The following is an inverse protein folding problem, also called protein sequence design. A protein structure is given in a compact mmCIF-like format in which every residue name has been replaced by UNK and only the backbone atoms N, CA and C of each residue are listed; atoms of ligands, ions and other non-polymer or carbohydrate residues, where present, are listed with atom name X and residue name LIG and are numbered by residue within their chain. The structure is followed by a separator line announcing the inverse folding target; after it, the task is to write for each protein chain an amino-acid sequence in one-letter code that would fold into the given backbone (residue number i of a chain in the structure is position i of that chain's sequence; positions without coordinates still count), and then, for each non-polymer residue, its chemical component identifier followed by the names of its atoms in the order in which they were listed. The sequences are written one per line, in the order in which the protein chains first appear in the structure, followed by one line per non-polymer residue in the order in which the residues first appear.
data_IF_764128483586
#
_entry.id   IF_764128483586
#
_cell.length_a   1.000
_cell.length_b   1.000
_cell.length_c   1.000
_cell.angle_alpha   90.00
_cell.angle_beta   90.00
_cell.angle_gamma   90.00
#
_symmetry.space_group_name_H-M   'P 1'
#
loop_
_entity.id
_entity.type
_entity.pdbx_description
1 polymer ?
#
# COMPACT_ATOMS: atom_id res chain seq x y z
N UNK A 1 -30.81 -60.81 -66.83
CA UNK A 1 -31.99 -62.21 -66.39
C UNK A 1 -31.04 -62.66 -65.55
N UNK A 2 -31.48 -63.16 -64.88
CA UNK A 2 -31.09 -64.57 -63.36
C UNK A 2 -31.25 -65.86 -63.66
N UNK A 3 -30.62 -66.58 -63.59
CA UNK A 3 -30.90 -68.36 -63.39
C UNK A 3 -32.01 -68.56 -63.36
N UNK A 4 -32.82 -67.83 -62.80
CA UNK A 4 -34.47 -68.17 -62.36
C UNK A 4 -35.31 -67.38 -63.11
N UNK A 5 -34.88 -66.99 -64.55
CA UNK A 5 -35.57 -66.20 -65.51
C UNK A 5 -36.01 -65.43 -64.55
N UNK A 6 -35.90 -64.19 -63.94
CA UNK A 6 -36.13 -63.30 -63.54
C UNK A 6 -35.36 -62.08 -64.05
N UNK A 7 -36.14 -61.22 -64.85
CA UNK A 7 -36.04 -59.82 -65.37
C UNK A 7 -35.99 -59.04 -63.90
N UNK A 8 -34.96 -58.61 -63.86
CA UNK A 8 -34.59 -57.44 -62.31
C UNK A 8 -34.84 -56.25 -63.45
N UNK A 9 -36.31 -55.62 -62.91
CA UNK A 9 -36.81 -54.61 -63.75
C UNK A 9 -36.23 -53.33 -62.86
N UNK A 10 -35.12 -52.79 -63.43
CA UNK A 10 -34.75 -51.86 -62.78
C UNK A 10 -36.30 -50.59 -62.31
N UNK A 11 -36.38 -50.48 -61.28
CA UNK A 11 -37.59 -49.63 -60.69
C UNK A 11 -36.98 -48.27 -60.92
N UNK A 12 -36.96 -47.67 -62.43
CA UNK A 12 -36.81 -46.13 -61.83
C UNK A 12 -37.29 -45.89 -60.56
N UNK A 13 -36.48 -44.72 -59.93
CA UNK A 13 -37.24 -43.49 -59.13
C UNK A 13 -38.65 -43.41 -59.77
N UNK A 14 -39.64 -43.51 -59.07
CA UNK A 14 -40.91 -43.31 -58.97
C UNK A 14 -40.86 -41.13 -58.89
N UNK A 15 -40.77 -40.85 -60.30
CA UNK A 15 -41.10 -39.37 -60.56
C UNK A 15 -42.38 -39.13 -60.21
N UNK A 16 -42.44 -38.44 -59.66
CA UNK A 16 -44.44 -37.96 -59.51
C UNK A 16 -44.82 -37.46 -60.03
N UNK A 17 -46.23 -37.72 -60.71
CA UNK A 17 -46.46 -36.76 -61.84
C UNK A 17 -46.30 -35.08 -61.76
N UNK A 18 -46.31 -34.39 -62.81
CA UNK A 18 -45.96 -32.72 -62.56
C UNK A 18 -46.74 -32.27 -62.16
N UNK A 19 -46.19 -31.52 -60.90
CA UNK A 19 -46.23 -30.63 -60.25
C UNK A 19 -47.89 -30.13 -60.08
N UNK A 20 -48.33 -30.66 -59.26
CA UNK A 20 -49.27 -29.78 -58.22
C UNK A 20 -48.91 -28.98 -56.88
N UNK A 21 -47.48 -28.99 -56.65
CA UNK A 21 -46.83 -28.20 -55.84
C UNK A 21 -46.82 -27.00 -55.35
N UNK A 22 -47.00 -26.09 -56.13
CA UNK A 22 -46.25 -24.85 -56.24
C UNK A 22 -47.35 -23.98 -56.87
N UNK A 23 -48.15 -22.87 -56.19
CA UNK A 23 -48.42 -21.62 -57.26
C UNK A 23 -47.23 -20.86 -57.35
N UNK A 24 -47.09 -19.83 -58.41
CA UNK A 24 -47.12 -18.56 -58.31
C UNK A 24 -47.64 -17.82 -57.77
N UNK A 25 -47.26 -17.28 -56.94
CA UNK A 25 -47.96 -15.19 -56.62
C UNK A 25 -47.88 -14.90 -57.70
N UNK A 26 -48.31 -13.40 -58.01
CA UNK A 26 -48.64 -12.68 -58.78
C UNK A 26 -47.59 -11.70 -59.94
N UNK A 27 -46.36 -11.72 -58.73
CA UNK A 27 -45.01 -11.33 -59.24
C UNK A 27 -44.11 -12.64 -59.66
N UNK A 28 -44.76 -13.60 -59.56
CA UNK A 28 -44.16 -15.06 -60.20
C UNK A 28 -42.90 -15.74 -59.56
N UNK A 29 -43.51 -15.29 -57.88
CA UNK A 29 -42.69 -16.27 -57.23
C UNK A 29 -43.00 -17.50 -56.88
N UNK A 30 -42.73 -18.56 -56.04
CA UNK A 30 -43.09 -19.83 -55.85
C UNK A 30 -43.50 -19.65 -54.55
N UNK A 31 -44.97 -20.03 -54.20
CA UNK A 31 -45.54 -20.02 -53.23
C UNK A 31 -45.83 -21.64 -52.96
N UNK A 32 -45.29 -22.34 -51.83
CA UNK A 32 -45.69 -23.74 -51.28
C UNK A 32 -46.36 -23.72 -50.34
N UNK A 33 -47.47 -22.78 -49.86
CA UNK A 33 -49.00 -22.61 -48.99
C UNK A 33 -48.38 -23.53 -47.76
N UNK A 34 -47.30 -23.17 -47.00
CA UNK A 34 -47.37 -23.65 -45.82
C UNK A 34 -46.96 -25.12 -45.40
N UNK A 35 -46.57 -25.80 -46.94
CA UNK A 35 -45.95 -27.08 -47.25
C UNK A 35 -44.83 -27.16 -46.64
N UNK A 36 -43.58 -28.57 -46.08
CA UNK A 36 -42.71 -28.62 -45.83
C UNK A 36 -41.74 -29.12 -46.98
N UNK A 37 -41.10 -27.97 -46.83
CA UNK A 37 -39.97 -28.42 -48.10
C UNK A 37 -39.03 -29.42 -47.25
N UNK A 38 -38.56 -30.81 -47.68
CA UNK A 38 -37.65 -31.69 -47.01
C UNK A 38 -36.89 -31.91 -48.46
N UNK A 39 -36.02 -32.68 -47.69
CA UNK A 39 -34.67 -33.40 -48.81
C UNK A 39 -33.70 -32.33 -49.42
N UNK A 40 -33.58 -31.15 -48.63
CA UNK A 40 -32.49 -30.03 -49.89
C UNK A 40 -31.44 -30.16 -48.90
N UNK A 41 -30.83 -30.10 -50.07
CA UNK A 41 -29.22 -30.30 -50.07
C UNK A 41 -28.46 -28.93 -49.51
N UNK A 42 -27.53 -29.85 -49.10
CA UNK A 42 -26.40 -28.27 -48.45
C UNK A 42 -26.07 -27.07 -49.79
N UNK A 43 -26.21 -26.09 -49.58
CA UNK A 43 -25.76 -24.79 -50.68
C UNK A 43 -24.79 -24.90 -51.51
N UNK A 44 -24.71 -24.58 -52.78
CA UNK A 44 -23.54 -24.52 -53.58
C UNK A 44 -23.48 -23.13 -53.57
N UNK A 45 -24.27 -22.52 -54.18
CA UNK A 45 -23.88 -21.01 -54.37
C UNK A 45 -24.76 -20.17 -53.72
N UNK A 46 -25.13 -18.80 -53.61
CA UNK A 46 -24.80 -17.45 -52.32
C UNK A 46 -26.68 -17.82 -52.55
N UNK A 47 -27.54 -17.84 -53.29
CA UNK A 47 -28.88 -17.57 -53.24
C UNK A 47 -29.47 -18.86 -52.95
N UNK A 48 -28.49 -20.03 -52.71
CA UNK A 48 -29.57 -21.06 -52.42
C UNK A 48 -30.36 -20.86 -51.27
N UNK A 49 -31.31 -22.06 -51.18
CA UNK A 49 -32.07 -22.90 -50.10
C UNK A 49 -30.95 -23.74 -49.08
N UNK A 50 -31.32 -23.38 -47.73
CA UNK A 50 -30.29 -23.96 -46.65
C UNK A 50 -31.49 -24.57 -45.62
N UNK A 51 -31.27 -26.02 -45.70
CA UNK A 51 -31.58 -26.55 -44.76
C UNK A 51 -31.57 -26.06 -43.24
N UNK A 52 -32.20 -26.74 -42.12
CA UNK A 52 -31.95 -26.26 -40.72
C UNK A 52 -30.48 -26.68 -40.13
N UNK A 53 -29.96 -28.15 -40.55
CA UNK A 53 -28.85 -29.01 -40.31
C UNK A 53 -27.76 -27.44 -40.88
N UNK A 54 -27.90 -27.45 -42.39
CA UNK A 54 -26.47 -26.26 -42.63
C UNK A 54 -26.70 -25.00 -41.40
N UNK A 55 -27.59 -24.52 -41.78
CA UNK A 55 -28.16 -23.52 -40.87
C UNK A 55 -27.69 -23.32 -39.39
N UNK A 56 -28.11 -24.65 -38.76
CA UNK A 56 -27.48 -24.96 -37.74
C UNK A 56 -25.87 -25.11 -36.64
N UNK A 57 -25.20 -25.42 -38.35
CA UNK A 57 -24.24 -26.17 -38.11
C UNK A 57 -23.46 -24.63 -38.24
N UNK A 58 -23.72 -23.95 -39.15
CA UNK A 58 -22.73 -22.20 -39.66
C UNK A 58 -23.40 -21.11 -39.23
N UNK A 59 -24.02 -20.80 -38.26
CA UNK A 59 -24.79 -20.02 -37.48
C UNK A 59 -24.99 -20.03 -35.99
N UNK A 60 -24.91 -18.98 -35.68
CA UNK A 60 -25.31 -18.98 -34.02
C UNK A 60 -26.79 -18.64 -33.82
N UNK A 61 -27.71 -19.71 -33.42
CA UNK A 61 -28.91 -19.65 -33.14
C UNK A 61 -29.53 -19.34 -31.82
N UNK A 62 -30.14 -18.30 -32.25
CA UNK A 62 -31.29 -17.81 -31.38
C UNK A 62 -32.65 -18.45 -30.95
N UNK A 63 -32.36 -18.94 -29.81
CA UNK A 63 -33.20 -19.61 -28.65
C UNK A 63 -34.11 -18.38 -28.07
N UNK A 64 -35.27 -18.88 -27.75
CA UNK A 64 -36.35 -17.91 -26.63
C UNK A 64 -35.45 -17.39 -25.72
N UNK A 65 -34.08 -17.26 -25.09
CA UNK A 65 -33.25 -16.80 -24.43
C UNK A 65 -32.09 -15.68 -25.32
N UNK A 66 -31.56 -16.56 -25.86
CA UNK A 66 -30.56 -15.19 -26.78
C UNK A 66 -30.07 -16.43 -27.81
N UNK A 67 -28.56 -15.66 -28.11
CA UNK A 67 -27.71 -15.90 -28.93
C UNK A 67 -26.81 -17.23 -28.36
N UNK A 68 -26.64 -18.60 -28.62
CA UNK A 68 -26.06 -19.72 -27.99
C UNK A 68 -24.52 -19.80 -28.67
N UNK A 69 -23.66 -19.34 -28.20
CA UNK A 69 -21.79 -19.63 -28.48
C UNK A 69 -21.69 -21.32 -28.54
N UNK A 70 -22.72 -21.69 -28.21
CA UNK A 70 -21.83 -23.42 -28.06
C UNK A 70 -20.63 -23.53 -27.49
N UNK A 71 -20.28 -23.32 -26.31
CA UNK A 71 -18.40 -23.37 -25.57
C UNK A 71 -17.42 -23.15 -26.73
N UNK A 72 -18.01 -22.06 -28.20
CA UNK A 72 -16.67 -21.33 -29.03
C UNK A 72 -16.71 -19.81 -28.79
N UNK A 73 -15.44 -19.50 -28.74
CA UNK A 73 -15.30 -17.93 -28.47
C UNK A 73 -15.76 -17.04 -29.98
N UNK A 74 -16.61 -16.35 -29.14
CA UNK A 74 -16.74 -14.77 -30.11
C UNK A 74 -15.72 -13.59 -30.47
N UNK A 75 -14.94 -13.97 -31.41
CA UNK A 75 -13.90 -13.56 -32.40
C UNK A 75 -13.89 -12.29 -32.88
N UNK A 76 -13.15 -10.95 -32.95
CA UNK A 76 -13.33 -9.90 -33.61
C UNK A 76 -14.82 -9.05 -33.05
N UNK A 77 -14.78 -9.31 -31.66
CA UNK A 77 -15.37 -8.12 -31.57
C UNK A 77 -14.93 -6.73 -31.35
N UNK A 78 -15.29 -6.00 -31.50
CA UNK A 78 -15.01 -4.13 -31.66
C UNK A 78 -14.97 -3.82 -30.18
N UNK A 79 -14.22 -2.96 -29.97
CA UNK A 79 -14.34 -2.24 -27.98
C UNK A 79 -15.39 -1.79 -27.78
N UNK A 80 -15.97 -2.06 -26.35
CA UNK A 80 -17.23 -1.61 -25.90
C UNK A 80 -17.27 -0.19 -25.49
N UNK A 81 -18.32 0.35 -26.19
CA UNK A 81 -18.41 2.27 -26.32
C UNK A 81 -19.45 2.61 -25.15
N UNK A 82 -20.72 1.32 -25.29
CA UNK A 82 -21.66 1.86 -24.47
C UNK A 82 -21.79 0.82 -23.38
N UNK A 83 -22.78 1.01 -22.26
CA UNK A 83 -22.69 0.30 -21.12
C UNK A 83 -23.24 -1.46 -21.43
N UNK A 84 -24.28 -1.98 -22.27
CA UNK A 84 -24.68 -3.01 -22.68
C UNK A 84 -23.80 -3.71 -23.95
N UNK A 85 -22.99 -3.09 -24.47
CA UNK A 85 -21.83 -3.89 -24.72
C UNK A 85 -21.07 -4.79 -24.86
N UNK A 86 -20.84 -5.87 -25.64
CA UNK A 86 -19.89 -7.38 -25.19
C UNK A 86 -18.43 -6.70 -24.91
N UNK A 87 -17.45 -6.81 -23.70
CA UNK A 87 -16.08 -6.46 -23.83
C UNK A 87 -15.67 -7.15 -24.20
N UNK A 88 -14.77 -6.86 -25.03
CA UNK A 88 -13.72 -7.61 -25.60
C UNK A 88 -12.43 -8.01 -24.79
N UNK A 89 -12.08 -9.20 -24.32
CA UNK A 89 -10.38 -9.56 -23.34
C UNK A 89 -9.38 -8.34 -23.11
N UNK A 90 -9.14 -8.01 -24.41
CA UNK A 90 -7.69 -7.14 -24.26
C UNK A 90 -8.37 -5.56 -23.75
N UNK A 91 -9.58 -5.33 -23.96
CA UNK A 91 -9.93 -3.96 -23.43
C UNK A 91 -10.23 -4.06 -21.73
N UNK A 92 -10.94 -5.18 -21.07
CA UNK A 92 -10.76 -5.83 -20.09
C UNK A 92 -9.69 -5.60 -19.25
N UNK A 93 -8.54 -6.77 -19.92
CA UNK A 93 -7.09 -6.77 -19.10
C UNK A 93 -6.15 -5.44 -18.89
N UNK A 94 -6.65 -4.85 -19.66
CA UNK A 94 -6.17 -2.90 -19.95
C UNK A 94 -6.86 -1.99 -18.61
N UNK A 95 -8.13 -2.28 -18.46
CA UNK A 95 -9.01 -1.83 -17.38
C UNK A 95 -8.59 -2.25 -16.23
N UNK A 96 -8.50 -3.76 -15.78
CA UNK A 96 -7.96 -4.32 -14.64
C UNK A 96 -6.78 -4.25 -14.01
N UNK A 97 -6.51 -4.26 -12.80
CA UNK A 97 -4.95 -4.29 -12.07
C UNK A 97 -4.47 -5.77 -12.20
N UNK A 98 -3.54 -5.88 -12.89
CA UNK A 98 -3.07 -7.08 -12.83
C UNK A 98 -2.22 -7.91 -11.64
N UNK A 99 -2.33 -9.29 -11.19
CA UNK A 99 -1.65 -9.65 -10.46
C UNK A 99 -0.21 -10.21 -11.09
N UNK A 100 0.77 -10.03 -10.00
CA UNK A 100 1.77 -10.90 -10.27
C UNK A 100 2.02 -12.26 -9.31
N UNK A 101 2.17 -13.47 -9.70
CA UNK A 101 1.95 -14.67 -9.25
C UNK A 101 2.80 -14.75 -8.68
N UNK A 102 3.96 -14.48 -8.38
CA UNK A 102 5.46 -14.57 -7.77
C UNK A 102 5.29 -13.76 -5.85
N UNK A 103 4.79 -12.87 -6.27
CA UNK A 103 5.17 -11.84 -4.98
C UNK A 103 3.64 -11.63 -4.68
N UNK A 104 2.43 -11.36 -4.98
CA UNK A 104 1.61 -11.42 -4.63
C UNK A 104 1.00 -10.27 -4.96
N UNK A 105 1.98 -9.35 -5.24
CA UNK A 105 1.77 -7.69 -5.84
C UNK A 105 0.88 -7.37 -6.89
N UNK A 106 0.18 -6.53 -7.23
CA UNK A 106 -0.99 -5.96 -7.88
C UNK A 106 -0.34 -4.90 -8.50
N UNK A 107 -0.41 -4.57 -9.77
CA UNK A 107 0.18 -3.51 -11.12
C UNK A 107 -1.07 -3.01 -11.40
N UNK A 108 -1.01 -1.59 -11.19
CA UNK A 108 -2.24 -0.55 -11.51
C UNK A 108 -2.07 0.01 -12.81
N UNK A 109 -1.28 -0.43 -13.60
CA UNK A 109 -0.70 0.72 -14.84
C UNK A 109 -0.74 1.89 -14.69
N UNK A 110 -1.06 2.68 -15.75
CA UNK A 110 -0.67 4.01 -15.09
C UNK A 110 -1.68 5.00 -14.52
N UNK A 111 -2.87 4.02 -13.55
CA UNK A 111 -3.85 4.85 -12.77
C UNK A 111 -3.08 4.85 -11.87
N UNK A 112 -3.17 6.08 -10.93
CA UNK A 112 -3.04 6.35 -9.77
C UNK A 112 -4.05 5.71 -8.49
N UNK A 113 -4.23 5.32 -7.42
CA UNK A 113 -4.89 4.69 -6.38
C UNK A 113 -5.32 6.49 -5.63
N UNK A 114 -6.40 6.66 -4.98
CA UNK A 114 -7.34 7.19 -4.70
C UNK A 114 -7.73 6.43 -3.54
N UNK A 115 -8.38 7.23 -2.28
CA UNK A 115 -9.70 6.63 -1.52
C UNK A 115 -8.82 5.41 -0.35
N UNK A 116 -7.18 5.47 -0.70
CA UNK A 116 -6.75 4.35 0.38
C UNK A 116 -7.10 4.83 2.20
N UNK A 117 -7.46 4.02 2.40
CA UNK A 117 -8.24 4.43 3.77
C UNK A 117 -6.35 4.85 5.16
N UNK A 118 -6.91 4.80 6.42
CA UNK A 118 -5.67 4.98 6.90
C UNK A 118 -5.40 3.60 7.43
N UNK A 119 -3.95 3.21 7.75
CA UNK A 119 -3.17 1.71 7.57
C UNK A 119 -3.83 1.33 9.07
N UNK A 120 -4.59 0.12 9.26
CA UNK A 120 -4.31 -0.37 10.57
C UNK A 120 -3.56 -1.68 11.00
N UNK A 121 -2.68 -2.35 9.33
CA UNK A 121 -1.76 -3.48 10.05
C UNK A 121 -0.15 -2.95 9.15
N UNK A 122 0.72 -3.84 9.57
CA UNK A 122 1.95 -2.91 8.86
C UNK A 122 2.39 -3.31 7.65
N UNK A 123 1.30 -3.99 7.21
CA UNK A 123 1.30 -4.31 5.19
C UNK A 123 0.27 -3.20 5.14
N UNK A 124 -0.45 -2.53 5.17
CA UNK A 124 -1.40 -1.97 4.99
C UNK A 124 -0.50 -0.63 3.95
N UNK A 125 -0.86 -0.05 2.47
CA UNK A 125 -0.63 1.08 1.96
C UNK A 125 -1.07 2.15 2.43
N UNK A 126 -0.06 2.97 2.52
CA UNK A 126 -0.39 4.40 3.15
C UNK A 126 -0.34 5.63 1.85
N UNK A 127 -1.43 6.83 2.56
CA UNK A 127 -1.04 7.97 1.31
C UNK A 127 0.20 8.50 1.58
N UNK A 128 0.54 9.37 0.78
CA UNK A 128 1.98 10.38 0.94
C UNK A 128 1.33 11.34 1.80
N UNK A 129 0.08 11.50 1.94
CA UNK A 129 -0.44 12.39 3.24
C UNK A 129 -0.22 11.90 4.68
N UNK A 130 -0.58 10.56 4.84
CA UNK A 130 -0.66 9.75 5.83
C UNK A 130 1.11 9.87 6.56
N UNK A 131 1.59 9.01 5.19
CA UNK A 131 2.81 9.40 6.05
C UNK A 131 3.71 10.55 6.22
N UNK A 132 3.87 11.55 5.24
CA UNK A 132 4.48 12.79 5.76
C UNK A 132 3.41 13.57 6.92
N UNK A 133 2.32 12.86 7.54
CA UNK A 133 1.54 13.72 9.05
C UNK A 133 2.07 13.07 9.84
N UNK A 134 2.55 11.60 10.05
CA UNK A 134 2.79 10.93 10.72
C UNK A 134 4.52 10.33 10.89
N UNK A 135 5.48 10.62 10.09
CA UNK A 135 6.83 10.36 10.35
C UNK A 135 7.44 11.40 10.87
N UNK A 136 8.72 12.31 11.11
CA UNK A 136 9.53 12.97 11.36
C UNK A 136 9.99 12.96 9.72
N UNK A 137 10.52 14.13 9.30
CA UNK A 137 10.91 14.67 8.37
C UNK A 137 12.97 14.49 8.28
N UNK A 138 13.19 14.35 7.46
CA UNK A 138 14.52 14.03 7.07
C UNK A 138 14.98 15.91 6.29
N UNK A 139 15.74 16.62 7.07
CA UNK A 139 16.45 17.88 6.91
C UNK A 139 18.00 17.37 6.57
N UNK A 140 18.94 18.39 6.14
CA UNK A 140 20.30 18.47 5.51
C UNK A 140 21.14 18.17 7.12
N UNK A 141 20.43 18.25 8.12
CA UNK A 141 21.19 18.41 9.50
C UNK A 141 20.78 17.54 10.49
N UNK A 142 19.31 16.85 10.55
CA UNK A 142 19.13 15.75 11.59
C UNK A 142 17.53 15.78 11.21
N UNK A 143 16.69 15.58 11.79
CA UNK A 143 15.00 14.93 12.00
C UNK A 143 14.19 16.03 12.34
N UNK A 144 13.43 16.83 11.70
CA UNK A 144 12.47 17.81 12.44
C UNK A 144 11.18 16.95 12.52
N UNK A 145 10.40 17.45 13.92
CA UNK A 145 9.03 16.30 14.40
C UNK A 145 7.91 17.19 14.37
N UNK A 146 8.55 18.30 13.59
CA UNK A 146 7.24 19.16 13.48
C UNK A 146 6.04 19.62 14.73
N UNK A 147 6.55 20.04 15.84
CA UNK A 147 6.33 20.15 16.87
C UNK A 147 5.83 18.91 17.66
N UNK A 148 5.80 17.57 17.12
CA UNK A 148 5.60 16.36 18.37
C UNK A 148 6.70 15.99 18.63
N UNK A 149 6.31 15.36 19.81
CA UNK A 149 7.19 15.06 20.90
C UNK A 149 7.81 13.69 20.55
N UNK A 150 8.92 13.70 21.02
CA UNK A 150 9.56 11.83 21.24
C UNK A 150 8.75 11.75 22.50
N UNK A 151 8.89 10.34 22.36
CA UNK A 151 8.76 9.95 23.77
C UNK A 151 9.43 8.54 24.02
N UNK A 152 9.51 7.95 25.41
CA UNK A 152 10.50 6.58 25.19
C UNK A 152 11.56 6.64 24.68
N UNK A 153 12.25 8.09 25.15
CA UNK A 153 13.59 7.67 24.99
C UNK A 153 14.59 7.70 26.17
N UNK A 154 15.45 6.87 26.16
CA UNK A 154 16.17 5.92 27.23
C UNK A 154 16.96 7.26 28.07
N UNK A 155 17.82 6.61 29.06
CA UNK A 155 19.04 7.22 29.79
C UNK A 155 20.03 7.45 28.62
N UNK A 156 20.55 8.38 28.87
CA UNK A 156 21.93 8.22 27.40
C UNK A 156 22.63 7.71 28.28
N UNK A 157 23.60 6.51 27.21
CA UNK A 157 24.86 6.01 27.63
C UNK A 157 26.10 6.74 26.84
N UNK A 158 25.74 7.39 25.69
CA UNK A 158 27.00 7.72 25.19
C UNK A 158 27.00 9.42 25.27
N UNK A 159 28.08 9.98 24.80
CA UNK A 159 28.22 11.87 25.46
C UNK A 159 27.13 12.69 24.01
N UNK A 160 26.61 11.68 23.14
CA UNK A 160 26.35 12.55 22.29
C UNK A 160 24.59 11.92 21.85
N UNK A 161 24.14 11.43 22.79
CA UNK A 161 22.88 10.92 22.70
C UNK A 161 21.52 11.80 23.45
N UNK A 162 20.75 11.80 23.32
CA UNK A 162 19.74 13.09 23.33
C UNK A 162 19.41 12.13 24.68
N UNK A 163 18.80 13.61 25.49
CA UNK A 163 18.45 13.15 26.98
C UNK A 163 17.29 14.01 27.30
N UNK A 164 16.41 13.27 27.98
CA UNK A 164 14.68 13.34 28.32
C UNK A 164 14.72 14.86 29.18
N UNK A 165 14.25 15.82 29.27
CA UNK A 165 13.95 16.82 30.23
C UNK A 165 13.99 16.59 31.86
N UNK A 166 13.43 15.05 32.23
CA UNK A 166 14.19 15.21 33.63
C UNK A 166 15.38 14.77 33.76
N UNK A 167 15.68 13.48 33.26
CA UNK A 167 17.23 13.33 33.17
C UNK A 167 18.25 14.47 33.28
N UNK A 168 18.22 15.86 32.64
CA UNK A 168 18.87 16.63 32.70
C UNK A 168 18.52 17.57 33.62
N UNK A 169 17.29 17.94 34.62
CA UNK A 169 16.77 18.11 35.58
C UNK A 169 17.72 17.06 37.10
N UNK A 170 16.87 16.19 36.62
CA UNK A 170 17.76 14.71 37.74
C UNK A 170 19.04 15.47 37.84
N UNK A 171 19.93 15.24 36.80
CA UNK A 171 21.36 15.06 36.83
C UNK A 171 22.22 16.69 36.30
N UNK A 172 21.74 17.82 36.64
CA UNK A 172 22.04 18.89 35.93
C UNK A 172 21.50 19.77 37.44
N UNK A 173 22.90 20.66 37.52
CA UNK A 173 22.33 21.76 38.63
C UNK A 173 21.52 23.23 37.58
N UNK A 174 20.23 23.57 38.72
CA UNK A 174 19.19 24.11 37.93
C UNK A 174 19.51 26.04 37.88
N UNK A 175 19.90 26.72 36.76
CA UNK A 175 19.71 28.29 37.08
C UNK A 175 18.16 28.61 37.61
N UNK A 176 18.19 29.63 38.52
CA UNK A 176 16.92 30.06 38.89
C UNK A 176 17.37 31.67 38.72
N UNK A 177 16.38 32.75 38.99
CA UNK A 177 16.24 34.21 39.12
C UNK A 177 17.68 34.52 39.93
N UNK A 178 17.89 34.15 41.24
CA UNK A 178 18.62 34.45 41.95
C UNK A 178 19.86 33.75 42.33
N UNK A 179 20.32 32.85 41.68
CA UNK A 179 21.43 31.75 41.90
C UNK A 179 21.39 30.10 40.83
N UNK A 180 22.04 29.88 41.54
CA UNK A 180 21.66 28.28 40.79
C UNK A 180 21.76 27.18 42.16
N UNK A 181 20.22 26.43 42.16
CA UNK A 181 19.81 25.28 42.92
C UNK A 181 20.58 23.94 42.51
N UNK A 182 21.00 23.42 43.68
CA UNK A 182 21.62 22.32 43.25
C UNK A 182 20.99 21.16 43.89
N UNK A 183 19.69 20.70 44.32
CA UNK A 183 18.72 20.03 44.69
C UNK A 183 19.94 19.14 45.55
N UNK A 184 20.24 18.95 46.44
CA UNK A 184 21.25 18.33 47.35
C UNK A 184 22.27 17.35 46.68
N UNK A 185 22.83 18.03 45.32
CA UNK A 185 24.04 17.91 44.60
C UNK A 185 25.32 18.37 45.76
N UNK A 186 26.45 18.18 45.90
CA UNK A 186 27.18 18.64 46.56
C UNK A 186 28.03 19.54 44.83
N UNK A 187 28.53 20.78 45.62
CA UNK A 187 29.69 21.18 44.79
C UNK A 187 30.95 20.88 45.63
N UNK A 188 32.01 20.74 44.57
CA UNK A 188 33.44 20.18 45.02
C UNK A 188 34.75 20.76 44.07
N UNK A 189 35.87 20.68 44.57
CA UNK A 189 36.95 21.39 43.92
C UNK A 189 36.26 23.09 43.49
N UNK A 190 35.95 23.86 44.24
CA UNK A 190 35.96 25.00 44.78
C UNK A 190 37.13 25.69 44.99
N UNK A 191 37.68 26.96 44.36
CA UNK A 191 39.13 27.26 44.63
C UNK A 191 38.74 28.70 45.63
N UNK A 192 40.16 28.77 46.44
CA UNK A 192 39.60 29.84 47.44
C UNK A 192 39.45 30.99 47.35
N UNK A 193 38.47 32.01 47.86
CA UNK A 193 37.52 32.85 47.62
C UNK A 193 38.59 34.01 47.25
N UNK A 194 38.48 34.93 46.43
CA UNK A 194 39.50 36.36 46.14
C UNK A 194 38.15 37.31 46.35
N UNK A 195 36.79 37.06 46.39
CA UNK A 195 35.64 38.20 46.39
C UNK A 195 34.76 37.64 48.00
N UNK A 196 34.35 38.69 48.66
CA UNK A 196 33.23 38.69 49.56
C UNK A 196 32.27 37.69 49.28
N UNK A 197 31.67 37.89 48.65
CA UNK A 197 30.90 36.72 47.80
C UNK A 197 30.91 35.19 47.08
N UNK A 198 31.90 35.03 47.12
CA UNK A 198 32.81 33.90 46.65
C UNK A 198 32.61 32.72 47.56
N UNK A 199 31.73 31.45 47.16
CA UNK A 199 31.76 30.44 47.81
C UNK A 199 33.13 29.67 48.43
N UNK A 200 33.11 29.39 49.62
CA UNK A 200 34.18 28.32 50.63
C UNK A 200 33.83 27.44 50.19
N UNK A 201 34.73 26.46 50.69
CA UNK A 201 34.87 25.38 51.14
C UNK A 201 34.84 25.16 52.90
N UNK A 202 34.87 24.10 53.14
CA UNK A 202 34.99 23.78 54.80
C UNK A 202 36.28 23.64 55.15
N UNK A 203 37.07 23.52 54.13
CA UNK A 203 38.43 23.18 54.47
C UNK A 203 39.18 24.82 54.45
N UNK A 204 39.07 25.38 53.41
CA UNK A 204 38.85 26.74 53.60
C UNK A 204 39.06 27.49 54.69
N UNK A 205 37.44 27.62 54.90
CA UNK A 205 36.93 28.23 56.85
C UNK A 205 37.55 28.03 57.32
N UNK A 206 37.79 26.53 57.92
CA UNK A 206 38.91 25.86 58.97
C UNK A 206 40.44 26.40 59.05
N UNK A 207 40.86 26.27 57.78
CA UNK A 207 42.14 26.45 57.37
C UNK A 207 42.43 28.17 58.28
N UNK A 208 41.74 29.51 57.57
CA UNK A 208 41.67 30.42 57.60
C UNK A 208 41.48 31.20 59.17
N UNK A 209 40.07 30.47 59.74
CA UNK A 209 40.07 30.69 61.11
C UNK A 209 40.39 29.89 62.16
N UNK A 210 41.28 28.89 61.51
CA UNK A 210 42.18 28.20 62.46
C UNK A 210 43.40 29.22 62.67
N UNK A 211 43.98 29.69 61.68
CA UNK A 211 45.49 31.11 61.26
C UNK A 211 44.87 31.96 62.27
N UNK A 212 44.03 32.29 62.35
CA UNK A 212 43.26 34.02 63.16
C UNK A 212 43.35 33.55 64.79
N UNK A 213 42.31 32.30 64.87
CA UNK A 213 42.47 31.91 66.30
C UNK A 213 44.45 31.39 67.08
N UNK A 214 44.82 31.02 65.89
CA UNK A 214 46.18 30.75 66.59
C UNK A 214 46.66 31.91 66.61
N UNK A 215 47.11 33.33 65.75
CA UNK A 215 47.17 34.34 66.40
C UNK A 215 46.91 35.17 66.91
N UNK A 216 45.83 35.28 67.69
CA UNK A 216 45.21 35.76 68.66
C UNK A 216 45.55 35.12 69.98
N UNK A 217 45.69 33.91 70.11
CA UNK A 217 45.79 33.43 71.11
C UNK A 217 47.54 33.71 71.55
N UNK A 218 48.40 33.50 70.88
CA UNK A 218 49.91 34.09 71.43
C UNK A 218 49.89 35.78 70.76
N UNK A 219 49.18 36.45 70.53
CA UNK A 219 49.22 38.16 70.74
C UNK A 219 48.45 38.50 71.82
N UNK A 220 47.56 37.47 72.37
CA UNK A 220 47.00 37.69 73.52
C UNK A 220 47.38 36.87 74.93
N UNK A 221 48.24 36.13 74.93
CA UNK A 221 48.82 34.88 75.98
C UNK A 221 49.97 35.99 76.11
N UNK A 222 49.85 36.58 77.62
CA UNK A 222 51.61 37.43 77.69
C UNK A 222 52.52 36.24 77.88
N UNK A 223 53.39 36.93 77.49
CA UNK A 223 54.92 36.08 77.98
C UNK A 223 55.08 35.87 79.22
N UNK A 224 54.94 34.98 80.13
CA UNK A 224 55.18 35.27 81.15
C UNK A 224 56.50 35.84 81.40
N UNK A 225 57.08 36.75 81.52
CA UNK A 225 58.53 36.93 81.71
C UNK A 225 59.44 36.08 82.65
N UNK A 226 60.28 35.61 81.93
CA UNK A 226 61.96 36.14 83.32
C UNK A 226 61.84 34.33 83.77
N UNK A 227 62.70 33.74 83.44
CA UNK A 227 63.74 33.05 84.24
C UNK A 227 65.08 32.93 83.03
N UNK A 228 65.43 33.70 83.10
CA UNK A 228 67.08 33.35 82.51
C UNK A 228 67.57 32.72 84.25
N UNK A 229 68.36 31.08 83.34
CA UNK A 229 69.13 30.48 84.13
C UNK A 229 69.51 29.48 83.45
N UNK A 230 71.24 30.25 83.20
CA UNK A 230 72.07 29.11 82.64
C UNK A 230 72.94 29.41 84.10
N UNK A 231 73.82 28.52 83.98
CA UNK A 231 74.80 28.07 84.91
C UNK A 231 76.15 28.34 83.39
#
# INVERSE_FOLDING_TARGET
VDKFGRRSKRTKPLQGPKGDGFSLTPEGHYDIKHKLLRNVQDPEHDLDAVNRQTLTKETLLFDKTGFNARSQRIKNIANAKELNDALPLQQLDDLIPSKNTKDKSYWFHMYRLHNVGDPKFNDDAVTLGYFRNNTAKRKTDGWEFSNKRLKLVGDPIDIHDAVTLKYFKDNSVQKKEDGWEFSNKRLKSVADPTDMQDVITLNYLVRVVGELFYKFYYTLAPTSDGVKTTP
#
